data_IF_077077596390
#
_entry.id   IF_077077596390
#
_cell.length_a   1.000
_cell.length_b   1.000
_cell.length_c   1.000
_cell.angle_alpha   90.00
_cell.angle_beta   90.00
_cell.angle_gamma   90.00
#
_symmetry.space_group_name_H-M   'P 1'
#
loop_
_entity.id
_entity.type
_entity.pdbx_description
1 polymer ?
#
# COMPACT_ATOMS: atom_id res chain seq x y z
N UNK A 1 -13.27 -29.14 -10.26
CA UNK A 1 -13.14 -27.55 -9.78
C UNK A 1 -12.13 -27.34 -9.00
N UNK A 2 -11.58 -26.09 -9.41
CA UNK A 2 -10.52 -25.93 -9.10
C UNK A 2 -10.66 -24.28 -7.91
N UNK A 3 -10.65 -24.28 -7.03
CA UNK A 3 -10.03 -23.27 -6.02
C UNK A 3 -8.71 -22.27 -5.96
N UNK A 4 -9.23 -21.32 -5.90
CA UNK A 4 -7.63 -20.47 -5.49
C UNK A 4 -8.09 -19.59 -4.45
N UNK A 5 -7.03 -19.62 -3.58
CA UNK A 5 -7.19 -18.54 -2.08
C UNK A 5 -6.09 -17.17 -2.47
N UNK A 6 -6.27 -16.05 -2.51
CA UNK A 6 -5.35 -14.86 -2.45
C UNK A 6 -5.47 -13.63 -1.06
N UNK A 7 -4.23 -13.48 -0.30
CA UNK A 7 -4.99 -12.39 0.45
C UNK A 7 -3.83 -11.04 -0.18
N UNK A 8 -4.23 -9.81 0.69
CA UNK A 8 -3.03 -8.97 0.18
C UNK A 8 -3.63 -8.27 1.96
N UNK A 9 -2.28 -8.49 2.06
CA UNK A 9 -1.95 -7.84 3.97
C UNK A 9 -1.55 -6.22 4.03
N UNK A 10 -2.22 -5.45 4.77
CA UNK A 10 -2.43 -3.92 4.93
C UNK A 10 -1.78 -3.23 6.07
N UNK A 11 -0.57 -2.88 6.34
CA UNK A 11 0.14 -2.20 7.45
C UNK A 11 -0.39 -0.99 7.14
N UNK A 12 -0.58 -0.38 8.06
CA UNK A 12 -0.35 1.50 7.82
C UNK A 12 0.21 1.96 9.15
N UNK A 13 0.66 2.54 8.68
CA UNK A 13 2.00 3.45 10.42
C UNK A 13 1.53 4.78 9.87
N UNK A 14 0.74 5.09 11.27
CA UNK A 14 0.24 6.64 11.60
C UNK A 14 1.22 7.06 12.55
N UNK A 15 1.40 8.22 12.69
CA UNK A 15 1.80 9.40 14.18
C UNK A 15 0.88 8.69 15.18
N UNK A 16 1.16 9.29 16.22
CA UNK A 16 0.58 9.07 17.60
C UNK A 16 -0.72 10.30 17.68
N UNK A 17 -0.81 11.06 16.74
CA UNK A 17 -1.95 11.97 16.92
C UNK A 17 -3.22 11.93 15.76
N UNK A 18 -2.58 10.89 15.01
CA UNK A 18 -3.52 10.16 13.31
C UNK A 18 -3.52 10.76 12.78
N UNK A 19 -3.06 12.15 12.63
CA UNK A 19 -2.86 13.19 11.45
C UNK A 19 -1.61 12.58 10.64
N UNK A 20 -1.09 11.85 10.92
CA UNK A 20 0.21 11.93 9.85
C UNK A 20 -0.19 10.21 9.39
N UNK A 21 -0.06 9.79 7.83
CA UNK A 21 0.04 8.76 7.79
C UNK A 21 1.73 8.44 6.80
N UNK A 22 2.34 7.37 7.73
CA UNK A 22 3.97 7.56 7.23
C UNK A 22 3.90 6.57 5.94
N UNK A 23 3.62 5.45 6.57
CA UNK A 23 4.17 4.42 5.72
C UNK A 23 2.95 3.65 5.19
N UNK A 24 1.79 2.93 3.90
CA UNK A 24 1.06 2.48 3.71
C UNK A 24 1.96 1.52 3.34
N UNK A 25 1.98 0.01 3.67
CA UNK A 25 2.56 -1.21 3.33
C UNK A 25 1.25 -2.09 2.79
N UNK A 26 1.63 -2.56 1.20
CA UNK A 26 0.55 -3.86 0.81
C UNK A 26 1.62 -4.82 0.62
N UNK A 27 1.50 -6.57 0.99
CA UNK A 27 2.39 -7.17 0.88
C UNK A 27 1.27 -8.35 0.18
N UNK A 28 1.37 -8.96 -1.10
CA UNK A 28 0.77 -9.74 -1.64
C UNK A 28 1.67 -11.58 -2.19
N UNK A 29 2.74 -11.25 -1.05
CA UNK A 29 3.93 -12.43 -1.60
C UNK A 29 2.42 -13.72 -1.26
N UNK A 30 3.17 -14.71 -1.64
CA UNK A 30 3.00 -16.20 -1.49
C UNK A 30 4.17 -16.79 -0.94
N UNK A 31 4.26 -17.57 0.07
CA UNK A 31 5.38 -18.39 0.64
C UNK A 31 6.41 -17.21 0.89
N UNK A 32 7.78 -17.55 0.39
CA UNK A 32 9.02 -17.03 0.79
C UNK A 32 9.57 -16.06 -0.16
N UNK A 33 9.11 -16.16 -1.28
CA UNK A 33 9.42 -15.03 -2.11
C UNK A 33 8.63 -13.63 -2.25
N UNK A 34 10.09 -12.76 -1.54
CA UNK A 34 9.43 -11.44 -1.71
C UNK A 34 10.02 -10.39 -2.29
N UNK A 35 9.92 -10.06 -3.51
CA UNK A 35 10.25 -9.24 -3.93
C UNK A 35 9.90 -7.57 -3.41
N UNK A 36 9.92 -6.47 -2.82
CA UNK A 36 10.05 -5.36 -2.26
C UNK A 36 9.97 -4.16 -3.15
N UNK A 37 9.02 -3.23 -3.74
CA UNK A 37 9.41 -1.77 -4.09
C UNK A 37 9.18 -0.61 -3.21
N UNK A 38 9.62 0.02 -2.61
CA UNK A 38 9.61 1.62 -1.70
C UNK A 38 9.23 2.70 -2.78
N UNK A 39 8.04 2.99 -2.84
CA UNK A 39 7.38 4.40 -3.31
C UNK A 39 7.13 5.84 -2.53
N UNK A 40 7.99 6.68 -2.47
CA UNK A 40 7.54 7.75 -2.24
C UNK A 40 6.92 8.68 -3.41
N UNK A 41 6.20 9.01 -1.98
CA UNK A 41 4.71 9.88 -3.01
C UNK A 41 4.70 11.24 -2.37
N UNK A 42 4.58 12.46 -2.69
CA UNK A 42 4.15 13.60 -2.02
C UNK A 42 3.24 13.94 -1.35
N UNK A 43 2.21 13.65 -1.48
CA UNK A 43 0.85 13.84 -0.63
C UNK A 43 0.53 12.50 -0.20
N UNK A 44 0.37 12.13 0.82
CA UNK A 44 -0.65 10.70 1.38
C UNK A 44 -1.90 10.39 0.35
N UNK A 45 -2.44 9.54 -0.01
CA UNK A 45 -3.53 9.43 -0.80
C UNK A 45 -4.37 9.29 0.30
N UNK A 46 -6.03 8.76 0.10
CA UNK A 46 -6.83 8.57 0.95
C UNK A 46 -7.22 7.12 1.24
N UNK A 47 -6.13 6.01 1.29
CA UNK A 47 -6.28 5.16 1.32
C UNK A 47 -5.89 4.63 2.74
N UNK A 48 -6.75 3.56 3.38
CA UNK A 48 -6.06 3.15 4.46
C UNK A 48 -6.02 1.56 4.41
N UNK A 49 -6.34 0.95 5.56
CA UNK A 49 -5.96 -0.48 5.82
C UNK A 49 -6.93 -1.30 4.78
N UNK A 50 -7.94 -1.02 4.85
CA UNK A 50 -9.40 -1.57 4.00
C UNK A 50 -9.31 -1.07 3.10
N UNK A 51 -9.55 0.51 2.71
CA UNK A 51 -9.75 1.34 1.54
C UNK A 51 -8.61 1.54 1.03
N UNK A 52 -8.64 0.91 -0.62
CA UNK A 52 -7.57 1.60 -1.54
C UNK A 52 -8.34 2.43 -2.41
N UNK A 53 -7.51 3.59 -3.08
CA UNK A 53 -7.95 4.74 -3.63
C UNK A 53 -7.71 3.97 -4.87
N UNK A 54 -7.77 4.60 -6.28
CA UNK A 54 -7.21 4.05 -8.00
C UNK A 54 -5.94 4.22 -7.63
N UNK A 55 -5.12 5.38 -6.96
CA UNK A 55 -3.55 5.81 -7.61
C UNK A 55 -2.58 4.31 -6.68
N UNK A 56 -3.24 3.60 -5.71
CA UNK A 56 -2.67 2.83 -4.80
C UNK A 56 -3.04 1.45 -5.54
N UNK A 57 -4.15 1.47 -6.33
CA UNK A 57 -4.50 0.09 -6.88
C UNK A 57 -3.92 0.60 -8.13
N UNK A 58 -4.10 1.37 -8.88
CA UNK A 58 -2.84 1.01 -10.00
C UNK A 58 -1.19 1.15 -9.86
N UNK A 59 -0.76 1.32 -8.81
CA UNK A 59 0.60 1.22 -8.15
C UNK A 59 0.58 -0.56 -8.26
N UNK A 60 -0.29 -0.94 -7.29
CA UNK A 60 -0.41 -2.38 -7.12
C UNK A 60 -0.65 -3.21 -8.27
N UNK A 61 -1.08 -3.12 -9.00
CA UNK A 61 -1.57 -4.08 -10.39
C UNK A 61 -0.52 -3.71 -11.57
N UNK A 62 -0.01 -2.50 -11.31
CA UNK A 62 1.70 -2.61 -12.44
C UNK A 62 2.81 -3.78 -11.86
N UNK A 63 2.91 -3.26 -10.06
CA UNK A 63 3.87 -4.29 -9.36
C UNK A 63 3.91 -5.59 -9.30
N UNK A 64 2.68 -5.72 -9.51
CA UNK A 64 2.28 -7.36 -9.72
C UNK A 64 2.85 -7.80 -10.98
N UNK A 65 2.35 -7.07 -12.41
CA UNK A 65 3.06 -6.98 -13.63
C UNK A 65 4.46 -7.17 -13.79
N UNK A 66 5.21 -6.55 -12.97
CA UNK A 66 6.61 -6.98 -12.67
C UNK A 66 7.10 -7.73 -11.96
N UNK A 67 6.76 -8.84 -11.35
CA UNK A 67 6.57 -9.66 -10.40
C UNK A 67 7.22 -9.37 -8.96
N UNK A 68 6.72 -8.12 -8.58
CA UNK A 68 6.70 -7.47 -7.54
C UNK A 68 6.12 -8.41 -6.69
N UNK A 69 6.31 -8.35 -5.14
CA UNK A 69 5.08 -9.08 -4.10
C UNK A 69 4.75 -8.37 -2.57
N UNK A 70 5.44 -6.89 -3.08
CA UNK A 70 4.96 -5.99 -1.88
C UNK A 70 5.62 -4.64 -2.03
N UNK A 71 4.71 -3.55 -1.53
CA UNK A 71 5.39 -2.04 -1.58
C UNK A 71 5.27 -1.45 -0.28
N UNK A 72 6.20 -0.63 -0.03
CA UNK A 72 5.98 0.38 0.78
C UNK A 72 5.68 1.76 0.52
N UNK A 73 4.68 2.35 0.55
CA UNK A 73 4.68 3.82 0.07
C UNK A 73 4.47 4.53 1.32
N UNK A 74 5.78 5.26 0.87
CA UNK A 74 6.10 6.39 2.08
C UNK A 74 5.95 8.17 1.29
N UNK A 75 5.53 8.28 2.80
CA UNK A 75 4.73 10.16 2.01
C UNK A 75 5.67 10.66 2.10
N UNK A 76 6.35 12.12 1.53
CA UNK A 76 7.27 12.99 1.59
C UNK A 76 6.41 13.96 2.76
N UNK A 77 4.57 14.44 2.65
CA UNK A 77 4.02 15.49 3.63
C UNK A 77 3.33 14.58 3.98
N UNK A 78 3.61 13.76 5.39
CA UNK A 78 2.59 12.81 5.76
C UNK A 78 1.16 13.52 6.41
N UNK A 79 1.21 14.71 6.57
CA UNK A 79 -0.49 15.39 6.96
C UNK A 79 -1.57 14.70 6.25
N UNK A 80 -2.58 14.27 7.08
CA UNK A 80 -3.70 14.01 6.23
C UNK A 80 -4.62 14.84 6.16
N UNK A 81 -4.77 15.59 4.79
CA UNK A 81 -5.59 16.82 4.80
C UNK A 81 -7.18 16.18 4.50
N UNK A 82 -8.28 15.98 4.94
CA UNK A 82 -9.75 16.08 4.43
C UNK A 82 -10.04 16.41 3.15
N UNK A 83 -10.44 15.73 2.31
CA UNK A 83 -11.35 16.08 0.84
C UNK A 83 -12.24 17.08 1.10
N UNK A 84 -11.99 18.02 0.89
CA UNK A 84 -12.94 19.03 0.83
C UNK A 84 -14.37 18.84 -0.45
#
# INVERSE_FOLDING_TARGET
>A
MITTRSSVRTEVIYSDDMNHRLILKKDWSRDKEKLKCTIIMINPSTADEIEMDRTTMNIINNLKRLNYTSVDICNLFSYITPKL
#
